data_IF_998818391782
#
_entry.id   IF_998818391782
#
_cell.length_a   1.000
_cell.length_b   1.000
_cell.length_c   1.000
_cell.angle_alpha   90.00
_cell.angle_beta   90.00
_cell.angle_gamma   90.00
#
_symmetry.space_group_name_H-M   'P 1'
#
loop_
_entity.id
_entity.type
_entity.pdbx_description
1 polymer ?
#
# COMPACT_ATOMS: atom_id res chain seq x y z
N UNK A 1 0.85 19.79 3.93
CA UNK A 1 -0.14 20.12 5.44
C UNK A 1 0.59 21.14 5.81
N UNK A 2 0.16 22.03 6.88
CA UNK A 2 0.39 23.00 7.31
C UNK A 2 0.20 23.02 9.17
N UNK A 3 0.54 22.48 10.23
CA UNK A 3 0.46 22.30 11.36
C UNK A 3 1.09 22.70 12.45
N UNK A 4 -0.25 23.08 13.46
CA UNK A 4 0.48 23.70 14.61
C UNK A 4 1.04 23.08 15.55
N UNK A 5 2.49 23.23 16.41
CA UNK A 5 3.51 22.48 17.08
C UNK A 5 4.36 23.12 17.53
N UNK A 6 5.29 22.34 18.80
CA UNK A 6 6.15 22.91 19.68
C UNK A 6 7.54 22.94 18.79
N UNK A 7 8.52 22.88 19.84
CA UNK A 7 9.95 22.99 18.75
C UNK A 7 9.74 21.00 18.37
N UNK A 8 10.19 20.23 17.26
CA UNK A 8 10.42 19.24 16.82
C UNK A 8 11.73 18.96 17.77
N UNK A 9 11.42 17.75 18.19
CA UNK A 9 12.26 16.72 18.80
C UNK A 9 13.77 16.38 18.47
N UNK A 10 13.86 16.44 17.33
CA UNK A 10 15.50 16.58 16.62
C UNK A 10 16.17 17.93 16.58
N UNK A 11 15.24 18.99 17.34
CA UNK A 11 15.88 20.20 17.95
C UNK A 11 15.69 20.82 18.87
N UNK A 12 15.74 20.01 20.10
CA UNK A 12 15.45 19.96 21.41
C UNK A 12 16.56 19.49 22.13
N UNK A 13 18.11 19.48 21.35
CA UNK A 13 19.58 18.90 22.12
C UNK A 13 19.13 17.35 22.58
N UNK A 14 18.56 16.94 22.19
CA UNK A 14 18.75 14.99 22.79
C UNK A 14 19.02 14.34 21.27
N UNK A 15 19.82 13.35 21.61
CA UNK A 15 20.10 12.57 20.52
C UNK A 15 18.99 12.05 19.78
N UNK A 16 19.39 12.17 18.41
CA UNK A 16 17.94 12.07 17.70
C UNK A 16 18.58 11.43 16.38
N UNK A 17 18.10 10.32 15.60
CA UNK A 17 19.24 9.87 14.46
C UNK A 17 18.85 11.01 13.06
N UNK A 18 19.62 11.54 13.18
CA UNK A 18 19.52 12.38 11.34
C UNK A 18 19.21 11.60 10.32
N UNK A 19 20.36 10.08 10.33
CA UNK A 19 20.10 9.67 9.05
C UNK A 19 19.47 8.31 9.74
N UNK A 20 18.77 7.59 8.88
CA UNK A 20 18.23 6.45 8.96
C UNK A 20 19.32 5.02 9.33
N UNK A 21 19.03 4.94 10.24
CA UNK A 21 20.10 3.52 10.81
C UNK A 21 20.29 2.39 9.96
N UNK A 22 21.05 1.57 9.37
CA UNK A 22 20.95 0.44 8.86
C UNK A 22 20.32 -0.86 9.13
N UNK A 23 20.30 -1.15 10.34
CA UNK A 23 19.45 -1.95 10.54
C UNK A 23 18.03 -1.43 10.89
N UNK A 24 17.39 -0.26 10.67
CA UNK A 24 16.38 0.47 11.26
C UNK A 24 15.01 0.13 10.26
N UNK A 25 13.92 -0.51 11.20
CA UNK A 25 12.77 -0.59 10.56
C UNK A 25 12.12 0.43 9.73
N UNK A 26 12.25 0.45 8.13
CA UNK A 26 11.86 1.04 7.42
C UNK A 26 10.78 1.76 7.11
N UNK A 27 9.60 1.27 7.59
CA UNK A 27 8.37 1.68 7.91
C UNK A 27 8.61 2.85 9.47
N UNK A 28 9.03 2.56 10.01
CA UNK A 28 9.12 2.89 11.79
C UNK A 28 9.87 4.78 11.20
N UNK A 29 10.66 4.70 10.56
CA UNK A 29 11.56 5.70 10.25
C UNK A 29 10.99 6.60 9.60
N UNK A 30 9.88 6.22 8.47
CA UNK A 30 9.48 6.59 7.20
C UNK A 30 7.86 7.45 8.15
N UNK A 31 7.55 7.07 8.81
CA UNK A 31 6.04 7.33 9.05
C UNK A 31 6.29 7.78 10.97
N UNK A 32 6.85 8.01 12.02
CA UNK A 32 7.73 8.30 12.72
C UNK A 32 8.84 9.48 12.72
N UNK A 33 9.60 9.22 12.94
CA UNK A 33 11.27 9.96 12.57
C UNK A 33 11.62 10.98 11.75
N UNK A 34 10.23 11.67 10.87
CA UNK A 34 10.47 12.68 9.80
C UNK A 34 10.71 13.69 10.18
N UNK A 35 12.19 14.20 9.96
CA UNK A 35 13.31 15.09 10.20
C UNK A 35 13.36 16.41 9.10
N UNK A 36 12.29 16.37 8.57
CA UNK A 36 12.79 17.20 7.47
C UNK A 36 11.73 18.74 7.56
N UNK A 37 10.95 19.11 8.49
CA UNK A 37 10.15 20.10 9.01
C UNK A 37 10.61 21.18 9.00
N UNK A 38 10.35 22.18 8.20
CA UNK A 38 10.51 23.88 8.59
C UNK A 38 9.49 24.04 9.39
N UNK A 39 9.83 24.68 10.56
CA UNK A 39 9.20 25.46 11.38
C UNK A 39 8.89 27.17 11.30
N UNK A 40 8.12 27.49 11.54
CA UNK A 40 8.38 29.39 11.28
C UNK A 40 7.24 29.89 12.32
N UNK A 41 7.18 30.95 12.25
CA UNK A 41 5.69 31.60 13.33
C UNK A 41 5.21 32.43 12.88
N UNK A 42 4.15 31.91 12.36
CA UNK A 42 2.40 32.72 11.81
C UNK A 42 3.21 34.20 12.25
N UNK A 43 2.85 35.43 11.61
CA UNK A 43 2.86 36.74 11.96
C UNK A 43 1.40 37.23 12.75
N UNK A 44 0.41 36.67 12.25
CA UNK A 44 -1.23 37.17 12.79
C UNK A 44 -1.22 36.30 14.00
N UNK A 45 -0.62 35.20 14.10
CA UNK A 45 -0.95 34.32 15.78
C UNK A 45 -0.29 33.92 16.20
N UNK A 46 1.18 34.16 16.03
CA UNK A 46 2.22 34.03 17.24
C UNK A 46 2.75 32.62 17.41
N UNK A 47 2.09 31.44 16.40
CA UNK A 47 2.03 30.52 16.49
C UNK A 47 3.13 29.62 15.85
N UNK A 48 3.78 28.34 16.38
CA UNK A 48 4.74 27.75 15.43
C UNK A 48 4.05 27.02 14.54
N UNK A 49 4.17 27.23 13.40
CA UNK A 49 3.49 26.02 12.66
C UNK A 49 4.89 25.07 11.64
N UNK A 50 4.48 24.23 11.12
CA UNK A 50 5.20 22.97 11.03
C UNK A 50 4.65 22.52 9.30
N UNK A 51 6.10 22.67 8.68
CA UNK A 51 5.57 22.52 6.59
C UNK A 51 6.76 21.29 6.38
N UNK A 52 6.48 21.01 5.19
CA UNK A 52 7.49 20.24 4.77
C UNK A 52 8.18 21.06 3.38
N UNK A 53 6.61 21.16 2.95
CA UNK A 53 7.08 22.24 1.61
C UNK A 53 7.61 20.90 0.34
N UNK A 54 8.75 21.65 0.31
CA UNK A 54 9.61 21.27 -1.06
C UNK A 54 10.56 19.60 -0.80
N UNK A 55 10.63 20.02 0.84
CA UNK A 55 11.48 18.74 1.61
C UNK A 55 10.96 17.31 1.66
N UNK A 56 9.80 17.34 0.67
CA UNK A 56 8.54 15.70 0.88
C UNK A 56 9.87 14.90 -0.12
N UNK A 57 10.44 15.15 -1.15
CA UNK A 57 11.32 13.98 -2.08
C UNK A 57 12.61 14.16 -1.39
N UNK A 58 13.23 15.30 -0.46
CA UNK A 58 14.51 15.14 0.29
C UNK A 58 13.73 14.02 1.14
N UNK A 59 12.47 13.61 2.42
CA UNK A 59 12.04 13.06 3.25
C UNK A 59 12.29 11.35 2.39
N UNK A 60 10.84 11.26 1.61
CA UNK A 60 11.29 9.60 0.65
C UNK A 60 12.55 9.36 0.18
N UNK A 61 12.72 9.90 -0.19
CA UNK A 61 14.77 9.75 -0.57
C UNK A 61 15.49 8.97 0.49
N UNK A 62 14.74 9.53 1.91
CA UNK A 62 15.61 8.76 3.15
C UNK A 62 15.54 7.31 2.80
N UNK A 63 14.67 6.79 1.96
CA UNK A 63 14.23 5.10 2.31
C UNK A 63 14.28 4.65 0.95
N UNK A 64 14.76 4.92 -0.10
CA UNK A 64 14.57 4.84 -1.33
C UNK A 64 16.30 4.35 -1.81
N UNK A 65 17.13 5.03 -0.70
CA UNK A 65 18.66 4.60 -1.23
C UNK A 65 18.85 3.60 -1.03
N UNK A 66 18.48 2.22 -0.31
CA UNK A 66 18.59 0.98 0.05
C UNK A 66 17.58 0.14 -0.28
N UNK A 67 17.55 -1.02 -0.55
CA UNK A 67 16.61 -1.84 -0.17
C UNK A 67 15.66 -2.33 1.12
N UNK A 68 15.27 -2.08 1.18
CA UNK A 68 14.07 -2.47 2.39
C UNK A 68 13.41 -3.56 3.31
N UNK A 69 13.69 -3.76 4.39
CA UNK A 69 13.62 -5.11 4.77
C UNK A 69 14.47 -5.98 4.82
N UNK A 70 14.45 -6.86 6.41
CA UNK A 70 15.64 -7.45 6.12
C UNK A 70 15.16 -8.83 5.70
N UNK A 71 16.00 -9.15 5.00
CA UNK A 71 16.06 -10.37 3.66
C UNK A 71 15.26 -11.85 5.03
N UNK A 72 16.43 -12.12 5.70
CA UNK A 72 16.26 -12.96 6.38
C UNK A 72 14.86 -13.00 7.15
N UNK A 73 14.17 -12.17 7.75
CA UNK A 73 13.39 -11.78 8.64
C UNK A 73 11.83 -12.23 7.65
N UNK A 74 12.14 -11.72 6.26
CA UNK A 74 11.16 -12.09 4.95
C UNK A 74 10.65 -13.20 4.68
N UNK A 75 12.23 -13.77 4.58
CA UNK A 75 12.45 -15.80 4.08
C UNK A 75 11.67 -16.12 5.38
N UNK A 76 11.94 -16.06 6.28
CA UNK A 76 11.30 -16.76 7.55
C UNK A 76 10.11 -16.29 7.79
N UNK A 77 9.28 -15.50 7.36
CA UNK A 77 8.07 -14.86 7.38
C UNK A 77 7.20 -15.77 6.14
N UNK A 78 7.81 -15.62 5.05
CA UNK A 78 7.15 -16.01 3.84
C UNK A 78 7.10 -17.93 4.17
N UNK A 79 7.66 -18.48 4.45
CA UNK A 79 8.46 -20.00 4.76
C UNK A 79 7.12 -20.27 5.89
N UNK A 80 7.10 -19.41 6.59
CA UNK A 80 5.87 -19.61 8.19
C UNK A 80 4.59 -19.88 7.53
N UNK A 81 4.20 -19.09 6.54
CA UNK A 81 2.68 -18.60 5.57
C UNK A 81 3.06 -19.75 5.08
N UNK A 82 3.74 -19.98 3.77
CA UNK A 82 3.64 -21.41 2.50
C UNK A 82 3.34 -22.52 3.77
N UNK A 83 4.04 -22.89 5.04
CA UNK A 83 3.74 -23.83 5.35
C UNK A 83 2.31 -23.93 6.24
N UNK A 84 1.39 -22.89 6.57
CA UNK A 84 0.54 -22.89 7.48
C UNK A 84 -0.45 -23.13 5.76
N UNK A 85 -0.23 -22.22 4.60
CA UNK A 85 -1.24 -22.41 3.76
C UNK A 85 -1.32 -23.89 3.27
N UNK A 86 -0.03 -24.91 2.97
CA UNK A 86 0.25 -25.90 2.85
C UNK A 86 -0.49 -26.72 3.38
N UNK A 87 -0.52 -26.71 4.91
CA UNK A 87 -0.97 -27.34 6.09
C UNK A 87 -2.63 -27.38 5.81
N UNK A 88 -3.13 -26.15 5.43
CA UNK A 88 -4.74 -25.68 5.12
C UNK A 88 -4.98 -25.95 3.41
N UNK A 89 -4.61 -26.85 3.27
CA UNK A 89 -4.73 -27.47 1.64
C UNK A 89 -4.53 -26.11 0.85
N UNK A 90 -4.60 -24.91 0.61
CA UNK A 90 -4.15 -23.75 0.63
C UNK A 90 -3.36 -23.86 -0.85
N UNK A 91 -3.93 -22.55 -1.52
CA UNK A 91 -2.59 -22.34 -2.67
C UNK A 91 -2.36 -21.07 -2.58
N UNK A 92 -0.68 -21.50 -3.44
CA UNK A 92 0.40 -19.91 -3.33
C UNK A 92 -0.15 -19.66 -4.98
N UNK A 93 0.30 -18.38 -4.95
CA UNK A 93 0.43 -17.70 -6.23
C UNK A 93 1.95 -16.62 -6.15
N UNK A 94 2.73 -16.99 -6.97
CA UNK A 94 3.86 -15.61 -6.75
C UNK A 94 3.55 -15.01 -8.09
N UNK A 95 3.83 -13.83 -8.09
CA UNK A 95 3.68 -12.77 -9.00
C UNK A 95 4.89 -11.53 -8.82
N UNK A 96 5.20 -10.84 -10.04
CA UNK A 96 6.02 -9.87 -9.89
C UNK A 96 5.29 -8.53 -10.53
N UNK A 97 5.85 -7.42 -9.73
CA UNK A 97 5.24 -5.87 -10.34
C UNK A 97 5.38 -5.86 -11.31
N UNK A 98 4.55 -5.52 -12.34
CA UNK A 98 4.87 -5.41 -13.90
C UNK A 98 5.18 -3.64 -14.09
N UNK A 99 4.70 -2.81 -13.05
CA UNK A 99 5.10 -1.36 -12.80
C UNK A 99 4.90 -1.08 -11.56
N UNK A 100 5.26 0.59 -11.15
CA UNK A 100 5.18 0.78 -10.22
C UNK A 100 4.14 0.40 -9.46
N UNK A 101 4.31 -0.14 -7.91
CA UNK A 101 3.10 -0.39 -6.48
C UNK A 101 2.71 0.32 -6.22
N UNK A 102 1.60 0.47 -5.56
CA UNK A 102 1.59 1.78 -4.28
C UNK A 102 0.52 0.60 -3.47
N UNK A 103 0.77 0.85 -2.53
CA UNK A 103 -0.63 0.10 -1.30
C UNK A 103 -0.63 1.27 -0.07
N UNK A 104 -1.89 1.37 -0.14
CA UNK A 104 -2.25 2.59 0.84
C UNK A 104 -2.01 4.06 1.28
N UNK A 105 -2.28 4.56 0.18
CA UNK A 105 -1.77 6.23 -0.33
C UNK A 105 -2.58 7.03 0.56
N UNK A 106 -4.04 6.61 0.27
CA UNK A 106 -4.86 7.22 1.86
C UNK A 106 -4.71 7.18 3.24
N UNK A 107 -3.41 6.61 3.39
CA UNK A 107 -2.76 6.47 4.83
C UNK A 107 -2.33 8.43 5.07
N UNK A 108 -2.65 8.62 6.45
CA UNK A 108 -2.17 9.90 6.86
C UNK A 108 -0.78 9.87 6.76
N UNK A 109 -0.12 10.78 6.25
CA UNK A 109 1.27 10.88 6.25
C UNK A 109 2.17 12.24 5.98
N UNK A 110 3.31 12.59 6.66
CA UNK A 110 3.92 13.92 6.81
C UNK A 110 3.75 14.76 5.23
N UNK A 111 4.20 13.90 4.22
CA UNK A 111 4.48 13.72 2.16
C UNK A 111 2.99 13.82 1.72
N UNK A 112 1.69 13.86 2.93
CA UNK A 112 0.31 13.78 2.24
C UNK A 112 -0.23 12.49 1.54
N UNK A 113 1.33 11.82 1.33
CA UNK A 113 0.40 10.12 1.07
C UNK A 113 1.56 9.23 1.74
N UNK A 114 0.82 8.23 2.53
CA UNK A 114 1.37 7.15 2.93
C UNK A 114 1.85 6.04 2.16
N UNK A 115 2.39 4.94 3.08
CA UNK A 115 2.79 3.57 2.34
C UNK A 115 1.89 2.52 3.48
N UNK A 116 1.68 1.55 3.18
CA UNK A 116 1.12 0.18 4.02
C UNK A 116 2.63 -0.40 4.13
N UNK A 117 3.09 -0.35 5.31
CA UNK A 117 4.24 -0.60 6.15
C UNK A 117 3.60 -2.46 6.77
N UNK A 118 4.37 -3.46 6.60
CA UNK A 118 4.51 -4.62 7.53
C UNK A 118 4.83 -4.55 9.27
N UNK A 119 4.33 -4.25 9.75
CA UNK A 119 4.26 -4.08 11.20
C UNK A 119 6.15 -4.21 11.83
N UNK A 120 5.95 -5.78 11.38
CA UNK A 120 7.40 -6.54 11.70
C UNK A 120 8.35 -6.38 10.38
N UNK A 121 8.52 -6.45 9.70
CA UNK A 121 9.43 -6.97 8.37
C UNK A 121 9.70 -5.46 7.88
N UNK A 122 9.35 -4.51 8.18
CA UNK A 122 10.00 -2.87 7.57
C UNK A 122 9.50 -2.82 6.49
N UNK A 123 8.97 -3.50 5.56
CA UNK A 123 8.39 -3.73 4.00
C UNK A 123 6.99 -3.26 3.51
N UNK A 124 6.77 -3.00 2.55
CA UNK A 124 5.17 -2.53 1.95
C UNK A 124 4.66 -3.80 1.55
N UNK A 125 4.01 -3.97 2.22
CA UNK A 125 2.67 -5.46 1.73
C UNK A 125 1.36 -4.95 1.33
N UNK A 126 0.58 -6.04 0.66
CA UNK A 126 -0.75 -5.88 0.55
C UNK A 126 -1.75 -6.64 1.67
N UNK A 127 -2.22 -6.04 2.49
CA UNK A 127 -3.57 -6.84 3.40
C UNK A 127 -4.08 -7.69 2.23
N UNK A 128 -4.11 -8.77 3.24
CA UNK A 128 -5.34 -9.78 2.64
C UNK A 128 -6.79 -9.13 2.07
N UNK A 129 -7.11 -8.19 2.92
CA UNK A 129 -8.56 -7.72 3.24
C UNK A 129 -8.45 -7.06 1.89
N UNK A 130 -7.43 -6.20 1.01
CA UNK A 130 -7.14 -5.71 -0.28
C UNK A 130 -6.98 -6.74 -1.23
N UNK A 131 -6.32 -7.51 -0.83
CA UNK A 131 -6.25 -8.77 -2.17
C UNK A 131 -7.89 -9.55 -1.81
N UNK A 132 -8.66 -9.98 -0.83
CA UNK A 132 -10.13 -10.35 -0.89
C UNK A 132 -10.59 -8.86 -1.43
N UNK A 133 -10.86 -7.74 -1.67
CA UNK A 133 -11.56 -6.70 -2.14
C UNK A 133 -11.45 -6.62 -3.75
N UNK A 134 -10.24 -6.78 -3.63
CA UNK A 134 -9.69 -6.49 -5.30
C UNK A 134 -10.19 -7.94 -6.05
N UNK A 135 -10.20 -8.99 -5.34
CA UNK A 135 -10.67 -10.25 -6.15
C UNK A 135 -11.85 -9.93 -6.41
N UNK A 136 -12.99 -9.65 -4.99
CA UNK A 136 -14.37 -9.68 -5.06
C UNK A 136 -14.72 -8.72 -6.18
N UNK A 137 -13.86 -7.39 -6.32
CA UNK A 137 -14.37 -6.57 -7.23
C UNK A 137 -14.04 -7.32 -8.78
N UNK A 138 -13.15 -7.90 -9.11
CA UNK A 138 -13.13 -8.31 -10.28
C UNK A 138 -14.56 -9.44 -10.38
N UNK A 139 -14.50 -10.57 -9.60
CA UNK A 139 -15.75 -11.47 -9.82
C UNK A 139 -17.37 -10.59 -9.86
N UNK A 140 -17.57 -9.82 -9.00
CA UNK A 140 -18.55 -8.72 -9.18
C UNK A 140 -18.88 -8.59 -10.46
N UNK A 141 -17.72 -7.92 -11.42
CA UNK A 141 -17.34 -7.29 -12.29
C UNK A 141 -17.62 -8.27 -13.60
N UNK A 142 -16.48 -8.92 -13.59
CA UNK A 142 -16.80 -10.10 -14.85
C UNK A 142 -16.98 -11.48 -14.70
N UNK A 143 -17.61 -11.69 -13.98
CA UNK A 143 -18.36 -13.35 -13.61
C UNK A 143 -19.73 -13.20 -12.99
N UNK A 144 -20.17 -12.38 -12.51
CA UNK A 144 -21.22 -12.22 -11.33
C UNK A 144 -21.75 -13.69 -10.67
N UNK A 145 -22.73 -13.94 -10.32
CA UNK A 145 -23.02 -15.31 -10.19
C UNK A 145 -23.77 -15.47 -8.18
N UNK A 146 -24.33 -16.16 -8.01
CA UNK A 146 -24.83 -16.75 -6.22
C UNK A 146 -23.66 -16.90 -5.42
N UNK A 147 -22.31 -17.56 -6.42
CA UNK A 147 -21.41 -17.90 -5.59
C UNK A 147 -20.41 -16.86 -4.87
N UNK A 148 -20.72 -15.78 -4.99
CA UNK A 148 -19.54 -14.67 -4.66
C UNK A 148 -19.79 -14.39 -3.32
N UNK A 149 -21.07 -14.23 -3.19
CA UNK A 149 -21.36 -13.80 -1.47
C UNK A 149 -20.86 -15.17 -0.29
N UNK A 150 -21.05 -16.52 -1.08
CA UNK A 150 -20.86 -17.68 -0.22
C UNK A 150 -19.16 -17.15 -0.19
N UNK A 151 -18.30 -17.64 -1.07
CA UNK A 151 -17.15 -17.37 -1.22
C UNK A 151 -16.58 -15.70 -0.47
N UNK A 152 -16.89 -14.81 -0.47
CA UNK A 152 -16.20 -13.25 -0.12
C UNK A 152 -17.22 -13.56 1.63
N UNK A 153 -18.49 -13.66 1.86
CA UNK A 153 -19.53 -13.88 2.89
C UNK A 153 -20.75 -12.54 2.56
N UNK A 154 -21.41 -12.76 3.13
CA UNK A 154 -22.82 -11.40 2.96
C UNK A 154 -22.12 -10.19 2.72
N UNK A 155 -23.02 -9.30 2.36
CA UNK A 155 -22.80 -7.96 2.87
C UNK A 155 -23.32 -7.78 3.63
N UNK A 156 -23.24 -6.57 4.40
CA UNK A 156 -23.80 -6.27 6.06
C UNK A 156 -25.61 -5.95 6.09
N UNK A 157 -25.95 -5.68 4.88
CA UNK A 157 -27.24 -5.76 4.53
C UNK A 157 -28.10 -6.98 4.36
N UNK A 158 -27.58 -8.11 4.02
CA UNK A 158 -28.23 -9.05 4.35
C UNK A 158 -29.08 -9.58 5.14
N UNK A 159 -30.13 -10.12 5.75
CA UNK A 159 -30.65 -10.91 6.58
C UNK A 159 -30.39 -12.25 6.55
N UNK A 160 -29.49 -12.72 5.86
CA UNK A 160 -28.93 -13.97 5.71
C UNK A 160 -27.30 -13.58 6.00
N UNK A 161 -26.57 -13.39 7.38
CA UNK A 161 -25.27 -13.63 7.47
C UNK A 161 -24.48 -14.71 7.18
N UNK A 162 -23.54 -14.92 6.39
CA UNK A 162 -22.68 -16.07 6.65
C UNK A 162 -20.65 -15.30 6.16
N UNK A 163 -20.23 -16.18 6.72
CA UNK A 163 -18.94 -16.15 6.48
C UNK A 163 -18.28 -17.06 5.34
N UNK A 164 -17.46 -16.11 4.53
CA UNK A 164 -16.96 -16.33 3.34
C UNK A 164 -16.64 -18.20 3.94
N UNK A 165 -15.88 -18.75 2.70
CA UNK A 165 -15.31 -20.03 2.39
C UNK A 165 -14.14 -20.07 2.31
N UNK A 166 -13.69 -18.99 2.04
CA UNK A 166 -11.89 -18.69 1.46
C UNK A 166 -11.34 -17.46 2.36
N UNK A 167 -10.02 -18.04 3.13
CA UNK A 167 -9.06 -17.47 3.39
C UNK A 167 -8.38 -16.58 2.79
N UNK A 168 -8.05 -15.33 2.68
CA UNK A 168 -7.04 -14.52 1.97
C UNK A 168 -6.16 -14.06 3.14
N UNK A 169 -4.81 -14.44 2.29
CA UNK A 169 -3.67 -13.86 3.36
C UNK A 169 -3.12 -12.57 2.79
N UNK A 170 -2.25 -12.02 3.73
CA UNK A 170 -1.29 -11.02 3.21
C UNK A 170 -0.50 -11.11 2.25
N UNK A 171 -0.26 -10.30 0.94
CA UNK A 171 0.55 -10.35 0.35
C UNK A 171 1.73 -10.11 0.39
N UNK A 172 2.80 -10.82 0.83
CA UNK A 172 4.14 -10.54 1.48
C UNK A 172 5.47 -10.55 0.59
N UNK A 173 6.38 -9.63 0.43
CA UNK A 173 7.02 -9.24 -0.59
C UNK A 173 8.14 -10.57 -0.41
N UNK A 174 8.84 -11.32 -1.23
CA UNK A 174 10.02 -12.43 -0.90
C UNK A 174 11.41 -12.40 -0.80
N UNK A 175 11.34 -10.89 -1.14
CA UNK A 175 12.76 -10.43 -0.73
C UNK A 175 13.05 -8.54 -0.43
N UNK A 176 13.73 -8.27 0.16
CA UNK A 176 14.13 -6.99 0.30
C UNK A 176 13.67 -6.52 -0.78
N UNK A 177 12.77 -5.09 -0.36
CA UNK A 177 12.09 -4.12 -1.58
C UNK A 177 12.61 -2.83 -2.21
N UNK A 178 12.76 -3.01 -3.10
CA UNK A 178 12.96 -1.58 -3.54
C UNK A 178 11.98 -0.25 -4.00
N UNK A 179 12.09 0.56 -3.39
CA UNK A 179 11.24 1.64 -3.43
C UNK A 179 11.50 2.71 -4.40
N UNK A 180 10.71 3.37 -5.11
CA UNK A 180 11.32 4.66 -5.70
C UNK A 180 10.12 5.59 -5.16
N UNK A 181 10.66 7.07 -5.52
CA UNK A 181 9.85 8.16 -5.51
C UNK A 181 9.49 8.41 -6.58
N UNK A 182 7.88 8.81 -7.00
CA UNK A 182 7.08 9.56 -7.84
C UNK A 182 5.69 10.62 -7.70
N UNK A 183 5.89 11.53 -8.69
CA UNK A 183 5.12 12.22 -8.57
C UNK A 183 3.50 12.37 -9.37
N UNK A 184 2.91 13.09 -8.32
CA UNK A 184 1.00 13.60 -9.06
C UNK A 184 1.63 14.65 -9.38
N UNK A 185 0.87 15.40 -10.53
CA UNK A 185 0.97 16.71 -10.80
C UNK A 185 -0.66 17.04 -11.02
N UNK A 186 -1.64 17.41 -10.00
CA UNK A 186 -2.73 17.91 -10.05
C UNK A 186 -2.50 19.26 -10.65
N UNK A 187 -3.49 19.41 -11.63
CA UNK A 187 -3.69 20.78 -12.59
C UNK A 187 -5.53 21.34 -11.88
N UNK A 188 -6.26 20.52 -11.56
CA UNK A 188 -7.70 21.62 -11.57
C UNK A 188 -8.00 21.22 -10.22
N UNK A 189 -6.91 20.96 -9.19
CA UNK A 189 -7.03 21.22 -7.36
C UNK A 189 -7.75 22.75 -7.07
N UNK A 190 -7.85 23.52 -7.26
CA UNK A 190 -8.86 24.57 -7.43
C UNK A 190 -10.49 24.16 -7.53
N UNK A 191 -10.88 23.66 -8.73
CA UNK A 191 -11.87 23.28 -9.28
C UNK A 191 -12.89 22.13 -8.43
N UNK A 192 -11.49 21.04 -7.96
CA UNK A 192 -12.22 19.75 -7.64
C UNK A 192 -12.53 20.26 -5.95
N UNK A 193 -11.99 21.48 -5.31
CA UNK A 193 -12.02 21.89 -3.99
C UNK A 193 -13.66 22.69 -4.04
N UNK A 194 -13.61 23.92 -4.94
CA UNK A 194 -15.21 24.86 -4.96
C UNK A 194 -15.86 25.30 -6.66
N UNK A 195 -15.77 23.96 -6.97
CA UNK A 195 -16.62 23.96 -8.32
C UNK A 195 -17.25 25.14 -8.67
N UNK A 196 -17.75 25.73 -7.32
CA UNK A 196 -19.09 27.11 -8.03
C UNK A 196 -18.25 28.64 -8.00
N UNK A 197 -17.03 28.25 -7.63
CA UNK A 197 -15.92 29.76 -7.36
C UNK A 197 -14.87 29.86 -8.51
N UNK A 198 -14.56 28.34 -8.96
CA UNK A 198 -13.18 27.61 -9.54
C UNK A 198 -14.01 27.30 -10.72
N UNK A 199 -14.14 27.86 -12.34
CA UNK A 199 -14.65 27.09 -13.14
C UNK A 199 -13.66 25.58 -13.85
N UNK A 200 -14.48 24.71 -14.02
CA UNK A 200 -12.83 23.91 -14.85
C UNK A 200 -11.80 24.29 -16.02
N UNK A 201 -10.78 25.99 -15.61
CA UNK A 201 -10.07 25.93 -16.85
C UNK A 201 -8.79 25.48 -16.77
N UNK A 202 -8.29 25.46 -18.23
CA UNK A 202 -7.07 24.82 -18.16
C UNK A 202 -5.79 25.86 -17.97
N UNK A 203 -5.89 26.66 -17.13
CA UNK A 203 -4.61 27.52 -16.57
C UNK A 203 -4.14 27.83 -15.37
N UNK A 204 -4.15 26.08 -14.77
CA UNK A 204 -4.28 26.09 -12.97
C UNK A 204 -2.76 25.83 -12.86
N UNK A 205 -1.46 26.23 -12.35
CA UNK A 205 -0.34 25.80 -12.20
C UNK A 205 -0.36 24.19 -11.77
N UNK A 206 0.47 23.12 -12.61
CA UNK A 206 0.52 21.90 -11.79
C UNK A 206 0.87 22.07 -10.50
N UNK A 207 0.07 21.45 -9.37
CA UNK A 207 1.21 20.83 -7.83
C UNK A 207 1.79 19.64 -7.96
N UNK A 208 3.26 19.89 -7.83
CA UNK A 208 3.64 18.69 -7.44
C UNK A 208 3.81 17.81 -6.42
N UNK A 209 3.17 17.01 -6.27
CA UNK A 209 2.99 16.15 -4.87
C UNK A 209 4.14 14.89 -5.09
N UNK A 210 4.97 14.57 -4.09
CA UNK A 210 6.22 13.43 -4.67
C UNK A 210 5.26 12.36 -3.87
N UNK A 211 5.42 10.88 -3.78
CA UNK A 211 4.92 9.98 -3.01
C UNK A 211 5.98 8.32 -3.18
N UNK A 212 5.37 7.98 -2.40
CA UNK A 212 6.80 6.77 -2.02
C UNK A 212 5.86 5.29 -3.00
N UNK A 213 6.85 4.93 -3.84
CA UNK A 213 6.25 3.54 -4.65
C UNK A 213 7.13 2.67 -4.22
N UNK A 214 6.99 1.60 -4.45
CA UNK A 214 7.00 0.13 -4.19
C UNK A 214 8.00 0.20 -6.09
N UNK A 215 9.07 0.18 -6.64
CA UNK A 215 9.41 -0.16 -7.82
C UNK A 215 9.20 -1.21 -9.07
N UNK A 216 9.37 -1.46 -9.96
CA UNK A 216 8.91 -2.41 -10.69
C UNK A 216 9.95 -3.61 -9.93
N UNK A 217 9.48 -4.81 -10.80
CA UNK A 217 10.34 -6.12 -10.62
C UNK A 217 10.47 -6.32 -9.26
N UNK A 218 9.64 -6.51 -8.26
CA UNK A 218 9.24 -6.79 -6.88
C UNK A 218 8.40 -8.05 -6.66
N UNK A 219 8.93 -8.99 -6.07
CA UNK A 219 8.53 -10.39 -6.25
C UNK A 219 7.30 -10.53 -4.63
N UNK A 220 6.21 -10.65 -4.95
CA UNK A 220 5.36 -10.87 -3.67
C UNK A 220 4.66 -12.19 -4.21
N UNK A 221 4.56 -13.01 -2.98
CA UNK A 221 3.99 -14.21 -2.53
C UNK A 221 2.01 -14.13 -2.30
N UNK A 222 1.62 -14.11 -2.75
CA UNK A 222 -0.35 -13.94 -2.64
C UNK A 222 -0.38 -15.61 -2.31
N UNK A 223 -1.69 -15.86 -0.93
CA UNK A 223 -1.91 -17.11 -0.54
C UNK A 223 -3.50 -16.99 -0.40
N UNK A 224 -4.12 -18.31 -0.72
CA UNK A 224 -5.58 -18.08 -0.26
C UNK A 224 -5.59 -19.93 0.46
N UNK A 225 -6.39 -19.98 1.73
CA UNK A 225 -6.86 -21.30 2.06
C UNK A 225 -8.11 -21.86 1.86
N UNK A 226 -9.04 -23.01 1.80
CA UNK A 226 -10.14 -23.06 2.21
C UNK A 226 -10.53 -22.86 4.09
N UNK A 227 -11.95 -22.61 4.45
CA UNK A 227 -12.09 -22.20 5.55
C UNK A 227 -12.23 -23.56 5.84
N UNK A 228 -13.33 -24.58 5.63
CA UNK A 228 -13.42 -26.12 5.60
C UNK A 228 -12.93 -26.59 4.59
N UNK A 229 -12.53 -27.92 5.02
CA UNK A 229 -12.12 -28.95 3.87
C UNK A 229 -12.91 -28.81 2.68
N UNK A 230 -14.19 -28.96 2.71
CA UNK A 230 -15.61 -28.95 1.58
C UNK A 230 -15.19 -27.70 0.89
N UNK A 231 -14.45 -26.25 1.08
CA UNK A 231 -14.57 -25.03 0.45
C UNK A 231 -12.96 -25.26 -0.55
N UNK A 232 -12.47 -26.14 -0.76
CA UNK A 232 -11.65 -26.62 -1.82
C UNK A 232 -11.54 -26.40 -3.10
N UNK A 233 -13.16 -26.35 -3.83
CA UNK A 233 -12.72 -26.10 -5.13
C UNK A 233 -13.71 -24.54 -5.20
N UNK A 234 -13.75 -23.42 -4.34
CA UNK A 234 -13.62 -22.21 -4.09
C UNK A 234 -12.25 -21.67 -3.97
N UNK A 235 -11.54 -22.22 -3.60
CA UNK A 235 -9.81 -21.88 -3.51
C UNK A 235 -9.46 -21.36 -5.15
N UNK A 236 -9.48 -22.93 -5.62
CA UNK A 236 -9.44 -22.88 -7.15
C UNK A 236 -9.95 -21.70 -8.09
N UNK A 237 -11.10 -21.54 -8.12
CA UNK A 237 -11.67 -20.41 -8.12
C UNK A 237 -11.25 -19.28 -8.06
N UNK A 238 -10.96 -18.87 -6.92
CA UNK A 238 -10.33 -17.77 -6.24
C UNK A 238 -8.93 -17.49 -7.09
N UNK A 239 -8.37 -18.68 -7.05
CA UNK A 239 -6.90 -18.01 -7.47
C UNK A 239 -6.95 -17.92 -8.86
N UNK A 240 -7.88 -18.49 -9.60
CA UNK A 240 -7.76 -17.82 -11.15
C UNK A 240 -8.70 -16.41 -11.70
N UNK A 241 -9.67 -16.08 -10.51
CA UNK A 241 -9.60 -14.82 -10.03
C UNK A 241 -8.86 -13.41 -10.07
N UNK A 242 -7.68 -14.44 -8.82
CA UNK A 242 -6.75 -13.36 -8.15
C UNK A 242 -5.50 -13.62 -9.47
N UNK A 243 -5.34 -14.04 -10.22
CA UNK A 243 -4.34 -14.04 -11.67
C UNK A 243 -4.87 -13.02 -12.09
N UNK A 244 -6.00 -13.29 -12.91
CA UNK A 244 -6.75 -12.82 -13.68
C UNK A 244 -7.16 -11.14 -13.57
N UNK A 245 -7.07 -10.71 -12.51
CA UNK A 245 -7.63 -9.21 -11.25
C UNK A 245 -5.63 -8.80 -11.38
N UNK A 246 -5.19 -10.00 -11.32
CA UNK A 246 -3.38 -8.74 -11.00
C UNK A 246 -2.90 -8.44 -12.23
N UNK A 247 -3.61 -9.15 -13.08
CA UNK A 247 -3.19 -8.98 -14.42
C UNK A 247 -4.14 -7.87 -15.26
N UNK A 248 -5.18 -7.74 -15.08
CA UNK A 248 -6.30 -6.93 -15.97
C UNK A 248 -6.83 -5.78 -14.95
N UNK A 249 -6.61 -5.78 -13.62
CA UNK A 249 -7.06 -4.62 -12.89
C UNK A 249 -5.68 -3.96 -12.20
N UNK A 250 -5.14 -5.03 -11.53
CA UNK A 250 -3.76 -4.72 -10.88
C UNK A 250 -3.95 -4.52 -9.49
N UNK A 251 -3.67 -4.22 -8.37
CA UNK A 251 -3.43 -4.11 -6.91
C UNK A 251 -3.09 -3.03 -6.42
N UNK A 252 -3.90 -2.58 -4.89
CA UNK A 252 -3.16 -1.56 -4.79
C UNK A 252 -4.44 -0.31 -4.96
N UNK A 253 -3.28 1.03 -4.68
CA UNK A 253 -3.84 2.06 -5.39
C UNK A 253 -3.98 2.86 -7.13
N UNK A 254 -4.21 3.79 -7.39
CA UNK A 254 -4.04 4.45 -8.57
C UNK A 254 -3.84 3.19 -9.58
N UNK A 255 -4.28 2.19 -9.85
CA UNK A 255 -4.78 0.95 -10.62
C UNK A 255 -5.30 1.62 -12.09
N UNK A 256 -6.35 2.64 -12.50
CA UNK A 256 -6.96 2.85 -13.40
C UNK A 256 -6.05 3.87 -14.35
N UNK A 257 -4.32 3.90 -14.02
CA UNK A 257 -3.36 4.76 -14.13
C UNK A 257 -2.13 3.60 -14.48
N UNK A 258 -2.63 2.89 -14.34
CA UNK A 258 -1.90 1.28 -14.59
C UNK A 258 -0.61 1.39 -13.33
N UNK A 259 -0.87 1.59 -12.46
CA UNK A 259 -0.09 0.99 -11.03
C UNK A 259 -0.61 -0.54 -10.73
N UNK A 260 0.34 -1.36 -10.02
CA UNK A 260 -0.13 -2.22 -9.24
C UNK A 260 -0.65 -3.10 -10.05
N UNK A 261 -0.15 -3.30 -11.23
CA UNK A 261 -0.21 -4.51 -12.38
C UNK A 261 0.75 -5.35 -11.95
N UNK A 262 1.17 -6.99 -11.94
CA UNK A 262 1.25 -7.55 -11.43
C UNK A 262 1.42 -9.00 -12.80
N UNK A 263 2.73 -9.54 -13.77
CA UNK A 263 2.79 -10.72 -13.93
C UNK A 263 3.49 -11.52 -13.21
N UNK A 264 1.88 -12.77 -13.04
CA UNK A 264 2.39 -14.18 -12.21
C UNK A 264 3.20 -14.94 -12.89
N UNK A 265 4.10 -15.49 -12.01
CA UNK A 265 5.63 -16.46 -12.27
C UNK A 265 4.61 -17.65 -12.72
N UNK A 266 4.99 -17.99 -14.10
CA UNK A 266 4.16 -19.12 -14.35
C UNK A 266 4.60 -20.92 -14.31
N UNK A 267 5.49 -20.38 -12.77
CA UNK A 267 5.14 -22.10 -12.22
C UNK A 267 3.72 -22.93 -11.83
N UNK A 268 3.91 -23.65 -12.74
CA UNK A 268 3.14 -24.79 -12.56
C UNK A 268 3.74 -25.70 -11.42
#
# INVERSE_FOLDING_TARGET
MKMEGRTPLYNDGRSFPHKMPDTAHTGLWYDKFCNRWKVYVDKNSEKNFWELGNRKADWIQTVTKKRCGDKHLIQEAVERMEALVRARSGRLMYARTEGRFVTGLGRSHPVENGLVWHPVLGTPYLPGSSVKGMVRDWAEKWTGGSEIDRIFGSKHTDSSKHIGSVVFFDALPRAAVKLEIDVMTPHFAPYYRDPKKHPPVERYAPIPIPFLTVSEGQSFVFAVAPRKKEDQCDVDKVMNWLKEALEWIGAGAKTSVGYGRFVVDGGV
#
